data_IF_266150371883
#
_entry.id   IF_266150371883
#
_cell.length_a   1.000
_cell.length_b   1.000
_cell.length_c   1.000
_cell.angle_alpha   90.00
_cell.angle_beta   90.00
_cell.angle_gamma   90.00
#
_symmetry.space_group_name_H-M   'P 1'
#
loop_
_entity.id
_entity.type
_entity.pdbx_description
1 polymer ?
#
# COMPACT_ATOMS: atom_id res chain seq x y z
N UNK A 1 -5.17 8.38 -3.37
CA UNK A 1 -4.01 7.24 -3.90
C UNK A 1 -3.08 7.89 -3.64
N UNK A 2 -2.07 6.73 -3.16
CA UNK A 2 -0.89 6.92 -1.99
C UNK A 2 0.01 7.05 -3.92
N UNK A 3 1.27 8.50 -3.98
CA UNK A 3 2.05 8.48 -4.86
C UNK A 3 3.60 8.25 -4.12
N UNK A 4 4.03 8.02 -5.07
CA UNK A 4 5.83 7.64 -4.43
C UNK A 4 6.65 9.14 -4.02
N UNK A 5 5.80 10.23 -3.90
CA UNK A 5 6.10 11.46 -3.03
C UNK A 5 5.96 11.21 -1.49
N UNK A 6 4.24 10.85 -1.23
CA UNK A 6 4.30 10.45 -0.81
C UNK A 6 4.91 9.45 0.47
N UNK A 7 5.33 8.51 0.14
CA UNK A 7 6.18 7.27 0.61
C UNK A 7 7.72 8.11 0.83
N UNK A 8 8.19 9.15 -0.14
CA UNK A 8 9.28 9.56 0.22
C UNK A 8 9.07 10.68 1.43
N UNK A 9 8.47 11.03 1.53
CA UNK A 9 7.82 12.52 2.44
C UNK A 9 7.93 11.31 3.78
N UNK A 10 7.31 10.20 3.59
CA UNK A 10 6.63 9.51 5.27
C UNK A 10 8.52 8.73 5.18
N UNK A 11 9.64 8.02 4.60
CA UNK A 11 10.40 7.45 4.94
C UNK A 11 11.70 8.37 5.32
N UNK A 12 11.60 9.80 4.54
CA UNK A 12 12.45 11.02 4.91
C UNK A 12 12.17 12.36 5.02
N UNK A 13 11.49 12.51 5.91
CA UNK A 13 10.89 14.07 6.21
C UNK A 13 11.92 15.02 5.98
N UNK A 14 11.81 16.10 5.01
CA UNK A 14 12.49 17.18 4.37
C UNK A 14 14.00 17.19 3.92
N UNK A 15 13.21 15.97 3.67
CA UNK A 15 14.85 15.47 2.42
C UNK A 15 14.35 16.38 0.93
N UNK A 16 15.70 16.68 -0.02
CA UNK A 16 15.19 17.00 -1.13
C UNK A 16 15.28 15.84 -2.46
N UNK A 17 14.40 16.04 -2.92
CA UNK A 17 14.09 15.27 -4.28
C UNK A 17 13.20 15.69 -5.10
N UNK A 18 13.21 15.08 -6.45
CA UNK A 18 12.43 15.12 -7.87
C UNK A 18 12.26 13.80 -7.96
N UNK A 19 10.45 13.90 -8.76
CA UNK A 19 9.89 12.50 -9.27
C UNK A 19 9.35 13.33 -10.61
N UNK A 20 9.98 12.42 -11.65
CA UNK A 20 9.83 12.67 -13.31
C UNK A 20 9.45 11.77 -13.99
N UNK A 21 8.01 11.47 -14.31
CA UNK A 21 8.12 9.77 -14.74
C UNK A 21 8.10 9.00 -14.08
N UNK A 22 7.86 8.34 -13.12
CA UNK A 22 7.72 8.25 -11.67
C UNK A 22 9.55 7.91 -11.65
N UNK A 23 10.35 8.43 -12.06
CA UNK A 23 11.58 8.46 -11.94
C UNK A 23 11.93 9.07 -10.67
N UNK A 24 12.89 8.69 -10.10
CA UNK A 24 13.02 9.65 -8.35
C UNK A 24 14.31 10.30 -8.92
N UNK A 25 14.83 11.18 -8.94
CA UNK A 25 16.41 11.86 -8.21
C UNK A 25 16.58 12.51 -7.55
N UNK A 26 17.20 11.79 -6.36
CA UNK A 26 17.95 12.00 -5.11
C UNK A 26 18.52 13.56 -5.16
N UNK A 27 18.37 14.22 -4.23
CA UNK A 27 19.17 15.69 -4.52
C UNK A 27 19.66 16.13 -2.83
N UNK A 28 18.93 15.43 -1.89
CA UNK A 28 19.63 15.66 -0.77
C UNK A 28 20.88 14.72 -0.31
N UNK A 29 22.25 15.60 0.11
CA UNK A 29 23.09 15.40 0.98
C UNK A 29 23.51 15.24 2.09
N UNK A 30 22.49 14.81 3.19
CA UNK A 30 22.34 15.06 4.60
C UNK A 30 22.02 13.41 4.92
N UNK A 31 20.58 13.05 4.17
CA UNK A 31 19.44 11.52 4.14
C UNK A 31 20.34 11.13 2.91
N UNK A 32 20.29 9.95 3.30
CA UNK A 32 20.53 8.76 2.37
C UNK A 32 19.05 8.51 1.48
N UNK A 33 19.22 8.35 0.25
CA UNK A 33 17.85 7.47 -0.66
C UNK A 33 17.81 6.39 0.10
N UNK A 34 16.34 6.23 0.05
CA UNK A 34 15.55 4.91 0.12
C UNK A 34 15.75 4.15 -0.64
N UNK A 35 16.30 3.21 -0.08
CA UNK A 35 16.63 1.40 -0.94
C UNK A 35 14.67 1.59 -1.36
N UNK A 36 15.21 0.38 -2.78
CA UNK A 36 13.43 -0.09 -3.30
C UNK A 36 12.99 -0.49 -2.61
N UNK A 37 13.19 -1.48 -1.40
CA UNK A 37 12.89 -2.47 -0.68
C UNK A 37 12.30 -1.21 0.20
N UNK A 38 12.44 -0.28 1.00
CA UNK A 38 11.75 0.50 1.53
C UNK A 38 10.77 1.36 1.38
N UNK A 39 10.97 1.58 -0.22
CA UNK A 39 10.12 2.38 -1.23
C UNK A 39 8.86 1.27 -0.51
N UNK A 40 9.24 0.05 -1.35
CA UNK A 40 7.77 -0.94 -1.74
C UNK A 40 7.21 -0.94 -0.43
N UNK A 41 8.02 -1.35 1.28
CA UNK A 41 7.29 -1.53 2.25
C UNK A 41 6.51 -0.82 2.55
N UNK A 42 6.98 0.56 2.81
CA UNK A 42 6.15 2.01 2.93
C UNK A 42 4.98 2.19 2.19
N UNK A 43 5.08 1.99 1.22
CA UNK A 43 3.73 2.43 0.05
C UNK A 43 2.75 1.09 0.72
N UNK A 44 3.11 -0.06 0.88
CA UNK A 44 2.29 -1.13 1.26
C UNK A 44 1.51 -0.73 2.69
N UNK A 45 2.26 -0.45 3.62
CA UNK A 45 2.35 0.47 4.57
C UNK A 45 1.10 1.29 4.94
N UNK A 46 1.25 1.89 4.09
CA UNK A 46 0.53 3.57 3.97
C UNK A 46 -0.51 3.58 3.26
N UNK A 47 -0.80 2.29 2.15
CA UNK A 47 -2.21 2.15 1.37
C UNK A 47 -3.02 1.14 2.70
N UNK A 48 -2.32 0.14 3.40
CA UNK A 48 -3.03 -0.28 4.63
C UNK A 48 -3.30 0.48 5.50
N UNK A 49 -2.64 1.61 5.69
CA UNK A 49 -3.24 2.66 7.01
C UNK A 49 -4.25 3.32 6.27
N UNK A 50 -4.19 3.69 5.16
CA UNK A 50 -5.63 4.12 4.61
C UNK A 50 -6.69 3.69 4.57
N UNK A 51 -6.65 2.19 4.31
CA UNK A 51 -7.83 1.16 4.31
C UNK A 51 -8.31 0.92 5.54
N UNK A 52 -7.66 1.28 6.09
CA UNK A 52 -7.73 0.69 7.89
C UNK A 52 -8.68 2.15 8.60
N UNK A 53 -8.19 3.58 7.79
CA UNK A 53 -8.59 4.45 8.37
C UNK A 53 -10.04 5.62 7.16
N UNK A 54 -10.13 4.48 6.60
CA UNK A 54 -10.97 4.46 5.73
C UNK A 54 -12.50 5.02 6.60
N UNK A 55 -13.03 4.18 7.85
CA UNK A 55 -14.01 4.73 8.42
C UNK A 55 -13.73 6.55 9.08
N UNK A 56 -12.99 7.13 9.27
CA UNK A 56 -12.93 8.26 9.62
C UNK A 56 -13.70 9.24 8.29
N UNK A 57 -13.29 8.92 7.43
CA UNK A 57 -14.12 9.64 6.30
C UNK A 57 -15.33 9.59 5.88
N UNK A 58 -15.73 7.61 6.33
CA UNK A 58 -17.59 7.45 6.06
C UNK A 58 -17.65 7.70 7.47
N UNK A 59 -17.58 7.88 8.73
CA UNK A 59 -18.16 8.39 9.82
C UNK A 59 -18.43 10.18 9.45
N UNK A 60 -17.51 11.05 9.18
CA UNK A 60 -17.57 12.53 8.88
C UNK A 60 -18.62 12.59 7.84
N UNK A 61 -18.77 12.14 6.70
CA UNK A 61 -19.86 12.22 6.31
C UNK A 61 -21.60 11.71 6.46
N UNK A 62 -21.72 11.46 7.57
CA UNK A 62 -22.62 10.51 8.40
C UNK A 62 -22.87 11.12 9.34
N UNK A 63 -22.27 11.73 10.21
CA UNK A 63 -22.04 12.43 11.57
C UNK A 63 -23.31 13.63 11.73
N UNK A 64 -24.28 13.69 12.53
CA UNK A 64 -25.30 15.07 12.32
C UNK A 64 -24.45 15.95 12.64
N UNK A 65 -25.17 17.18 12.16
CA UNK A 65 -24.92 18.63 12.49
C UNK A 65 -24.27 18.91 13.98
N UNK A 66 -23.17 19.82 13.87
CA UNK A 66 -22.44 19.93 15.63
C UNK A 66 -23.62 20.94 15.76
N UNK A 67 -24.18 21.78 14.75
CA UNK A 67 -24.96 23.19 14.94
C UNK A 67 -26.23 22.41 16.01
N UNK A 68 -26.69 20.46 16.11
CA UNK A 68 -27.93 20.64 16.24
C UNK A 68 -27.74 20.32 17.75
N UNK A 69 -26.38 19.33 18.27
CA UNK A 69 -25.98 19.38 19.95
C UNK A 69 -26.19 20.70 20.54
N UNK A 70 -25.25 22.09 19.50
CA UNK A 70 -25.27 22.88 20.15
C UNK A 70 -26.68 24.16 20.84
N UNK A 71 -27.61 24.06 19.45
CA UNK A 71 -28.38 24.12 19.94
C UNK A 71 -29.07 23.84 21.27
N UNK A 72 -29.31 22.51 21.46
CA UNK A 72 -29.77 21.74 22.77
C UNK A 72 -29.28 22.37 23.38
N UNK A 73 -27.85 22.30 23.49
CA UNK A 73 -27.50 23.14 25.26
C UNK A 73 -27.85 24.22 25.68
N UNK A 74 -27.78 25.11 24.16
CA UNK A 74 -28.66 26.24 24.50
C UNK A 74 -29.85 26.56 24.74
N UNK A 75 -30.98 25.99 24.46
CA UNK A 75 -32.20 25.46 24.98
C UNK A 75 -32.30 25.22 26.40
N UNK A 76 -31.67 24.31 26.64
CA UNK A 76 -31.30 23.39 28.09
C UNK A 76 -32.58 22.26 27.94
N UNK A 77 -32.17 21.56 26.27
CA UNK A 77 -33.39 20.44 25.86
C UNK A 77 -32.25 18.95 26.07
N UNK A 78 -32.85 18.59 26.73
CA UNK A 78 -32.15 17.14 27.04
C UNK A 78 -32.62 16.32 25.95
N UNK A 79 -33.45 16.00 25.39
CA UNK A 79 -33.95 15.48 24.81
C UNK A 79 -33.56 15.52 23.17
N UNK A 80 -33.15 16.77 23.11
CA UNK A 80 -32.21 17.42 21.45
C UNK A 80 -31.08 16.99 21.81
N UNK A 81 -30.30 16.91 22.90
CA UNK A 81 -29.14 16.21 23.05
C UNK A 81 -28.70 14.91 23.35
N UNK A 82 -29.83 13.98 24.10
CA UNK A 82 -29.88 13.01 23.66
C UNK A 82 -29.76 11.93 22.20
N UNK A 83 -30.64 12.56 21.57
CA UNK A 83 -30.87 12.24 20.13
C UNK A 83 -29.63 12.58 19.32
N UNK A 84 -29.32 13.75 19.39
CA UNK A 84 -27.77 13.88 18.92
C UNK A 84 -26.89 12.71 19.39
N UNK A 85 -26.29 12.61 20.56
CA UNK A 85 -25.41 11.61 21.06
C UNK A 85 -25.79 10.32 20.58
N UNK A 86 -26.84 9.60 20.37
CA UNK A 86 -27.41 8.56 19.55
C UNK A 86 -27.00 8.52 18.55
N UNK A 87 -27.30 9.47 17.61
CA UNK A 87 -27.22 9.22 16.40
C UNK A 87 -25.88 9.38 16.15
N UNK A 88 -24.76 9.58 16.67
CA UNK A 88 -23.06 9.99 16.69
C UNK A 88 -22.69 8.44 17.21
N UNK A 89 -23.42 7.50 18.03
CA UNK A 89 -23.24 6.42 18.39
C UNK A 89 -23.63 5.69 17.15
N UNK A 90 -24.60 5.41 16.88
CA UNK A 90 -25.15 4.66 15.78
C UNK A 90 -24.12 4.90 14.45
N UNK A 91 -23.26 5.99 14.16
CA UNK A 91 -22.24 6.26 13.12
C UNK A 91 -21.60 5.53 13.71
N UNK A 92 -20.99 5.49 15.06
CA UNK A 92 -19.82 4.85 15.55
C UNK A 92 -20.20 2.97 15.15
N UNK A 93 -21.06 3.16 15.48
CA UNK A 93 -21.57 1.18 15.59
C UNK A 93 -21.38 0.79 13.94
N UNK A 94 -21.98 1.94 13.28
CA UNK A 94 -22.22 1.44 11.78
C UNK A 94 -20.48 1.00 10.86
N UNK A 95 -19.84 2.13 11.32
CA UNK A 95 -18.53 1.91 10.63
C UNK A 95 -17.20 1.99 12.26
N UNK A 96 -16.97 0.42 12.91
CA UNK A 96 -16.01 0.19 13.80
C UNK A 96 -14.62 0.96 13.00
N UNK A 97 -13.89 1.42 14.68
CA UNK A 97 -12.98 2.27 14.74
C UNK A 97 -11.62 0.59 14.00
N UNK A 98 -10.53 0.34 13.25
CA UNK A 98 -10.02 -0.33 13.37
C UNK A 98 -8.84 0.10 13.29
N UNK A 99 -8.03 -0.79 13.57
CA UNK A 99 -6.58 -0.91 13.82
C UNK A 99 -5.47 -1.35 12.52
N UNK A 100 -4.57 -0.90 12.93
CA UNK A 100 -3.43 -1.88 11.53
C UNK A 100 -2.94 -3.07 12.78
N UNK A 101 -2.64 -4.03 11.98
CA UNK A 101 -2.39 -5.39 12.07
C UNK A 101 -0.89 -5.86 11.75
N UNK A 102 0.31 -5.85 12.28
CA UNK A 102 1.28 -6.10 12.21
C UNK A 102 1.58 -7.40 11.39
N UNK A 103 0.95 -8.37 11.64
CA UNK A 103 1.10 -9.62 11.15
C UNK A 103 0.73 -9.72 9.86
N UNK A 104 -0.91 -8.72 9.75
CA UNK A 104 -1.40 -8.49 7.95
C UNK A 104 -0.64 -7.55 7.45
N UNK A 105 -0.04 -6.30 8.32
CA UNK A 105 0.93 -6.09 7.57
C UNK A 105 2.25 -6.48 6.88
N UNK A 106 2.31 -7.21 7.35
CA UNK A 106 4.29 -8.35 7.36
C UNK A 106 3.51 -9.26 6.35
N UNK A 107 2.56 -9.53 6.09
CA UNK A 107 1.81 -10.86 4.94
C UNK A 107 1.68 -9.58 3.83
N UNK A 108 0.95 -8.60 3.17
CA UNK A 108 0.91 -8.14 2.96
C UNK A 108 2.34 -7.42 1.74
N UNK A 109 3.63 -6.76 2.71
CA UNK A 109 5.03 -6.40 2.35
C UNK A 109 5.18 -8.01 1.66
N UNK A 110 4.96 -8.67 2.34
CA UNK A 110 5.90 -10.26 1.76
C UNK A 110 5.01 -10.78 0.03
N UNK A 111 3.90 -10.37 0.19
CA UNK A 111 3.21 -10.41 -1.07
C UNK A 111 3.92 -9.65 -1.90
N UNK A 112 3.77 -8.42 -1.58
CA UNK A 112 4.11 -7.17 -2.54
C UNK A 112 5.67 -7.27 -3.12
N UNK A 113 6.58 -8.11 -2.15
CA UNK A 113 7.78 -8.57 -2.72
C UNK A 113 7.65 -9.84 -3.64
N UNK A 114 6.86 -10.55 -3.39
CA UNK A 114 6.80 -11.46 -4.50
C UNK A 114 6.02 -11.48 -5.89
N UNK A 115 5.13 -10.17 -5.69
CA UNK A 115 4.63 -9.85 -6.92
C UNK A 115 5.76 -9.21 -7.45
N UNK A 116 6.53 -8.37 -7.09
CA UNK A 116 7.50 -7.78 -7.86
C UNK A 116 8.82 -8.48 -8.44
N UNK A 117 8.99 -9.85 -7.45
CA UNK A 117 9.94 -10.60 -8.28
C UNK A 117 9.15 -11.59 -9.77
N UNK A 118 8.19 -11.51 -9.38
CA UNK A 118 7.31 -12.79 -10.22
C UNK A 118 7.71 -11.59 -12.02
N UNK A 119 7.07 -10.15 -11.39
CA UNK A 119 6.96 -9.27 -12.81
C UNK A 119 8.73 -9.47 -13.08
N UNK A 120 9.26 -9.21 -12.36
CA UNK A 120 10.84 -9.06 -12.84
C UNK A 120 11.40 -10.29 -13.46
N UNK A 121 11.04 -11.33 -13.04
CA UNK A 121 11.44 -12.68 -13.83
C UNK A 121 10.76 -12.67 -15.46
N UNK A 122 9.75 -12.90 -15.24
CA UNK A 122 8.72 -12.15 -16.91
C UNK A 122 9.33 -10.93 -17.22
N UNK A 123 9.38 -10.37 -17.07
CA UNK A 123 10.20 -9.27 -17.39
C UNK A 123 11.83 -9.53 -18.37
N UNK A 124 12.12 -10.43 -17.54
CA UNK A 124 13.47 -10.84 -17.85
C UNK A 124 13.47 -11.83 -19.28
N UNK A 125 12.89 -12.71 -18.88
CA UNK A 125 12.53 -13.90 -19.66
C UNK A 125 11.93 -13.24 -21.15
N UNK A 126 11.09 -12.08 -21.16
CA UNK A 126 10.70 -11.78 -22.43
C UNK A 126 11.63 -11.17 -23.30
N UNK A 127 12.89 -10.55 -22.25
CA UNK A 127 13.93 -10.02 -22.71
C UNK A 127 15.38 -11.13 -23.49
N UNK A 128 15.26 -12.04 -23.05
CA UNK A 128 16.02 -13.07 -23.42
C UNK A 128 15.57 -13.66 -24.53
N UNK A 129 13.96 -13.86 -24.81
CA UNK A 129 13.23 -14.25 -25.84
C UNK A 129 13.57 -13.45 -26.92
N UNK A 130 13.52 -12.08 -26.61
CA UNK A 130 13.64 -11.01 -27.91
C UNK A 130 14.74 -11.29 -28.30
N UNK A 131 16.00 -11.03 -27.44
CA UNK A 131 17.58 -11.75 -27.85
C UNK A 131 17.86 -12.59 -28.41
N UNK A 132 17.28 -13.63 -28.30
CA UNK A 132 17.52 -15.14 -28.74
C UNK A 132 16.73 -14.86 -30.41
N UNK A 133 15.48 -14.49 -30.64
CA UNK A 133 15.22 -14.00 -32.27
C UNK A 133 15.76 -13.35 -32.64
N UNK A 134 16.52 -12.51 -32.29
CA UNK A 134 17.59 -11.35 -32.76
C UNK A 134 18.68 -12.12 -33.47
N UNK A 135 19.04 -12.75 -32.64
CA UNK A 135 20.24 -13.82 -33.34
C UNK A 135 20.25 -14.93 -33.89
N UNK A 136 18.33 -14.87 -34.18
CA UNK A 136 18.48 -16.21 -34.91
C UNK A 136 18.71 -17.42 -34.33
N UNK A 137 18.70 -17.48 -33.01
CA UNK A 137 18.53 -19.12 -31.96
C UNK A 137 17.39 -19.46 -31.40
N UNK A 138 17.06 -20.27 -31.18
CA UNK A 138 15.59 -20.93 -31.17
C UNK A 138 15.01 -20.43 -29.71
N UNK A 139 13.73 -20.11 -29.20
CA UNK A 139 13.55 -19.82 -28.10
C UNK A 139 13.55 -20.88 -26.91
N UNK A 140 13.92 -20.72 -25.74
CA UNK A 140 13.78 -21.71 -24.33
C UNK A 140 12.38 -21.81 -24.38
N UNK A 141 11.90 -23.21 -24.86
CA UNK A 141 10.92 -23.91 -24.34
C UNK A 141 11.20 -24.41 -23.00
N UNK A 142 10.12 -23.56 -22.12
CA UNK A 142 10.28 -23.95 -20.35
C UNK A 142 10.15 -25.50 -20.14
N UNK A 143 10.24 -26.33 -20.89
CA UNK A 143 9.87 -27.76 -20.89
C UNK A 143 11.28 -28.80 -20.52
N UNK A 144 12.36 -27.99 -20.96
CA UNK A 144 13.52 -28.95 -20.40
C UNK A 144 14.23 -28.94 -19.40
N UNK A 145 13.84 -27.76 -18.79
CA UNK A 145 15.02 -27.21 -17.22
C UNK A 145 14.11 -28.13 -15.84
N UNK A 146 13.29 -28.74 -16.31
CA UNK A 146 12.33 -29.64 -15.08
C UNK A 146 12.69 -30.89 -15.16
N UNK A 147 13.80 -31.92 -16.22
CA UNK A 147 13.65 -33.05 -16.15
C UNK A 147 14.76 -33.84 -16.11
N UNK A 148 15.86 -32.85 -15.80
CA UNK A 148 17.30 -33.93 -16.10
C UNK A 148 17.71 -33.84 -14.48
N UNK A 149 17.17 -33.59 -13.33
CA UNK A 149 18.22 -33.78 -11.95
C UNK A 149 17.36 -34.16 -10.70
N UNK A 150 16.77 -35.70 -11.48
CA UNK A 150 16.11 -36.65 -10.38
C UNK A 150 16.53 -37.86 -10.62
N UNK A 151 17.30 -38.37 -11.34
CA UNK A 151 17.50 -39.82 -11.90
C UNK A 151 19.05 -40.20 -12.12
N UNK A 152 19.69 -39.55 -11.27
CA UNK A 152 20.97 -40.37 -10.79
C UNK A 152 22.17 -40.70 -9.22
N UNK A 153 21.06 -41.08 -8.84
CA UNK A 153 21.95 -42.04 -7.41
C UNK A 153 20.45 -43.20 -7.23
N UNK A 154 20.76 -43.97 -8.13
CA UNK A 154 21.27 -45.23 -7.35
C UNK A 154 21.86 -45.92 -8.53
N UNK A 155 22.71 -46.37 -8.57
CA UNK A 155 23.74 -48.05 -8.60
C UNK A 155 25.35 -48.12 -7.23
#
# INVERSE_FOLDING_TARGET
MITKGDVLLSLRPGAEWNVVGGVITWLDTEQTEPTADEIRDELVRLQYKAEVEDYKEKRAGEYPPKEDYLDGVVKNDQDQIDAYVAACQAVKDKYPKATMDDDELASRQAQALFDEQAINYTNAKERLEQYLVSEGKESITTTEVIGQDLNDETN
#
